data_IF_800918639453
#
_entry.id   IF_800918639453
#
_cell.length_a   1.000
_cell.length_b   1.000
_cell.length_c   1.000
_cell.angle_alpha   90.00
_cell.angle_beta   90.00
_cell.angle_gamma   90.00
#
_symmetry.space_group_name_H-M   'P 1'
#
loop_
_entity.id
_entity.type
_entity.pdbx_description
1 polymer ?
#
# COMPACT_ATOMS: atom_id res chain seq x y z
N UNK A 1 -23.50 10.91 61.49
CA UNK A 1 -22.24 11.10 60.35
C UNK A 1 -21.55 10.22 59.90
N UNK A 2 -22.29 9.04 58.97
CA UNK A 2 -21.36 8.37 58.84
C UNK A 2 -20.15 8.69 57.30
N UNK A 3 -18.98 8.43 58.56
CA UNK A 3 -17.57 8.93 57.86
C UNK A 3 -17.23 7.94 56.84
N UNK A 4 -17.63 8.78 55.46
CA UNK A 4 -17.61 7.54 53.83
C UNK A 4 -16.15 7.70 54.21
N UNK A 5 -15.70 6.51 53.44
CA UNK A 5 -14.30 6.34 53.31
C UNK A 5 -14.01 6.53 51.68
N UNK A 6 -13.16 7.76 51.70
CA UNK A 6 -13.18 8.01 50.06
C UNK A 6 -12.11 7.23 49.42
N UNK A 7 -12.53 6.21 48.63
CA UNK A 7 -11.79 5.27 47.55
C UNK A 7 -11.54 6.32 46.41
N UNK A 8 -10.29 7.05 46.55
CA UNK A 8 -9.73 7.40 45.50
C UNK A 8 -9.34 6.82 44.09
N UNK A 9 -10.13 7.58 43.30
CA UNK A 9 -9.97 6.62 41.89
C UNK A 9 -11.31 5.71 41.30
N UNK A 10 -12.60 5.36 42.23
CA UNK A 10 -13.24 4.68 42.21
C UNK A 10 -14.69 5.98 41.98
N UNK A 11 -15.94 5.87 40.96
CA UNK A 11 -16.76 6.60 40.43
C UNK A 11 -17.91 6.24 41.71
N UNK A 12 -18.07 8.09 42.66
CA UNK A 12 -18.54 7.91 43.70
C UNK A 12 -20.43 7.56 43.48
N UNK A 13 -20.44 7.44 42.02
CA UNK A 13 -22.06 7.64 41.50
C UNK A 13 -21.89 6.96 40.06
N UNK A 14 -22.74 6.36 39.92
CA UNK A 14 -23.01 5.71 38.79
C UNK A 14 -23.68 6.76 37.55
N UNK A 15 -22.93 6.81 36.32
CA UNK A 15 -23.34 8.02 35.45
C UNK A 15 -24.01 7.38 34.75
N UNK A 16 -25.60 8.41 34.77
CA UNK A 16 -26.58 8.36 34.08
C UNK A 16 -26.62 8.32 32.00
N UNK A 17 -27.20 7.51 31.51
CA UNK A 17 -27.49 7.21 29.82
C UNK A 17 -27.49 8.74 29.53
N UNK A 18 -27.99 9.80 29.48
CA UNK A 18 -28.13 10.74 28.92
C UNK A 18 -26.45 11.41 29.03
N UNK A 19 -25.89 11.24 30.31
CA UNK A 19 -24.40 12.05 30.54
C UNK A 19 -23.30 11.17 29.56
N UNK A 20 -23.54 9.63 30.25
CA UNK A 20 -23.13 8.91 28.85
C UNK A 20 -23.19 9.14 27.17
N UNK A 21 -24.21 9.20 26.93
CA UNK A 21 -25.09 9.86 25.48
C UNK A 21 -24.32 11.03 25.18
N UNK A 22 -24.14 12.14 25.69
CA UNK A 22 -23.86 13.07 25.49
C UNK A 22 -22.51 13.01 25.31
N UNK A 23 -21.49 12.49 25.99
CA UNK A 23 -19.76 12.69 26.38
C UNK A 23 -19.44 11.43 24.78
N UNK A 24 -20.47 10.66 24.49
CA UNK A 24 -20.00 9.27 23.61
C UNK A 24 -20.26 10.51 21.99
N UNK A 25 -21.32 11.05 22.23
CA UNK A 25 -21.75 11.52 20.65
C UNK A 25 -21.44 13.23 20.99
N UNK A 26 -20.68 13.61 21.58
CA UNK A 26 -19.95 14.85 21.85
C UNK A 26 -19.10 15.29 20.22
N UNK A 27 -19.18 16.85 20.27
CA UNK A 27 -18.86 17.25 18.52
C UNK A 27 -17.38 16.53 18.08
N UNK A 28 -16.48 16.84 19.15
CA UNK A 28 -15.38 16.75 19.33
C UNK A 28 -15.09 15.19 18.75
N UNK A 29 -15.58 14.12 19.11
CA UNK A 29 -15.73 12.77 19.00
C UNK A 29 -16.68 12.46 17.60
N UNK A 30 -16.98 12.88 17.28
CA UNK A 30 -17.84 12.76 15.73
C UNK A 30 -16.44 12.39 15.10
N UNK A 31 -16.76 11.71 13.96
CA UNK A 31 -16.46 11.51 12.32
C UNK A 31 -17.04 13.50 11.55
N UNK A 32 -15.56 13.24 11.39
CA UNK A 32 -15.47 14.06 10.00
C UNK A 32 -16.04 13.99 8.97
N UNK A 33 -16.80 14.26 8.27
CA UNK A 33 -16.59 14.06 6.29
C UNK A 33 -15.75 14.61 6.31
N UNK A 34 -14.86 13.46 4.79
CA UNK A 34 -13.74 13.80 4.35
C UNK A 34 -14.47 14.46 2.87
N UNK A 35 -13.58 15.59 2.84
CA UNK A 35 -14.13 16.13 1.25
C UNK A 35 -13.39 16.40 0.14
N UNK A 36 -12.22 15.45 0.31
CA UNK A 36 -10.65 15.48 -0.44
C UNK A 36 -10.52 14.24 -1.34
N UNK A 37 -12.43 13.67 -1.49
CA UNK A 37 -11.87 12.67 -2.29
C UNK A 37 -12.43 12.84 -3.97
N UNK A 38 -11.32 12.18 -4.43
CA UNK A 38 -11.35 12.90 -5.82
C UNK A 38 -11.44 10.98 -6.63
N UNK A 39 -11.76 11.25 -7.88
CA UNK A 39 -11.69 10.04 -8.74
C UNK A 39 -10.48 9.97 -9.52
N UNK A 40 -9.92 9.24 -9.28
CA UNK A 40 -8.59 8.31 -10.46
C UNK A 40 -8.51 8.34 -11.49
N UNK A 41 -8.01 9.35 -12.69
CA UNK A 41 -7.45 9.34 -14.11
C UNK A 41 -7.07 8.34 -14.86
N UNK A 42 -7.12 7.21 -14.22
CA UNK A 42 -6.40 5.97 -14.75
C UNK A 42 -7.10 5.14 -14.73
N UNK A 43 -8.16 4.92 -13.52
CA UNK A 43 -8.96 3.52 -13.02
C UNK A 43 -10.28 4.14 -12.78
N UNK A 44 -10.61 5.64 -12.70
CA UNK A 44 -11.95 6.04 -11.72
C UNK A 44 -12.42 5.71 -10.68
N UNK A 45 -11.11 5.28 -9.90
CA UNK A 45 -11.83 4.75 -8.41
C UNK A 45 -11.49 5.69 -7.52
N UNK A 46 -12.19 6.11 -6.55
CA UNK A 46 -12.45 7.32 -5.15
C UNK A 46 -10.80 7.08 -4.94
N UNK A 47 -10.25 8.48 -4.28
CA UNK A 47 -9.15 8.36 -3.91
C UNK A 47 -8.76 9.56 -3.04
N UNK A 48 -7.97 9.84 -1.84
CA UNK A 48 -7.68 11.06 -1.30
C UNK A 48 -7.29 11.83 -2.63
N UNK A 49 -7.18 13.38 -2.34
CA UNK A 49 -6.45 14.24 -3.23
C UNK A 49 -4.87 14.13 -2.79
N UNK A 50 -4.53 13.63 -1.77
CA UNK A 50 -2.87 14.01 -1.09
C UNK A 50 -2.52 12.36 -1.19
N UNK A 51 -3.39 11.17 -1.82
CA UNK A 51 -2.70 10.14 -2.12
C UNK A 51 -2.57 9.55 -3.32
N UNK A 52 -1.41 8.20 -3.32
CA UNK A 52 -1.66 7.64 -4.89
C UNK A 52 -3.15 6.80 -4.58
N UNK A 53 -3.80 6.56 -5.47
CA UNK A 53 -4.77 5.80 -6.29
C UNK A 53 -3.69 4.10 -5.89
N UNK A 54 -5.00 3.74 -4.67
CA UNK A 54 -4.69 2.49 -4.17
C UNK A 54 -4.68 1.73 -4.81
N UNK A 55 -5.27 1.34 -6.12
CA UNK A 55 -5.64 0.45 -6.91
C UNK A 55 -4.69 0.26 -8.15
N UNK A 56 -4.44 1.40 -8.47
CA UNK A 56 -3.13 1.74 -9.49
C UNK A 56 -2.10 1.06 -9.11
N UNK A 57 -1.44 1.79 -7.76
CA UNK A 57 -0.25 1.49 -6.81
C UNK A 57 -0.09 -0.17 -6.39
N UNK A 58 -1.66 -0.31 -6.60
CA UNK A 58 -1.48 -2.10 -5.87
C UNK A 58 -0.55 -3.09 -7.13
N UNK A 59 -0.89 -2.70 -8.62
CA UNK A 59 -1.02 -3.14 -9.86
C UNK A 59 0.21 -3.15 -10.36
N UNK A 60 1.07 -1.91 -10.05
CA UNK A 60 2.70 -1.37 -9.89
C UNK A 60 3.24 -2.45 -9.36
N UNK A 61 2.80 -2.54 -8.09
CA UNK A 61 3.61 -3.27 -6.68
C UNK A 61 3.70 -4.55 -7.45
N UNK A 62 2.39 -5.42 -7.86
CA UNK A 62 2.47 -6.63 -7.75
C UNK A 62 3.39 -7.04 -9.46
N UNK A 63 3.20 -6.07 -10.28
CA UNK A 63 4.59 -5.70 -11.47
C UNK A 63 5.60 -6.05 -11.16
N UNK A 64 6.25 -5.27 -9.93
CA UNK A 64 7.50 -4.57 -9.95
C UNK A 64 7.96 -5.88 -8.86
N UNK A 65 7.76 -6.30 -8.12
CA UNK A 65 7.63 -7.92 -7.11
C UNK A 65 8.16 -9.06 -7.84
N UNK A 66 7.10 -9.29 -9.24
CA UNK A 66 7.32 -10.12 -10.59
C UNK A 66 8.77 -9.73 -10.48
N UNK A 67 9.22 -8.88 -11.19
CA UNK A 67 10.07 -8.35 -12.01
C UNK A 67 11.50 -8.75 -11.08
N UNK A 68 10.90 -8.23 -9.89
CA UNK A 68 12.31 -8.56 -8.90
C UNK A 68 12.57 -9.86 -8.75
N UNK A 69 11.77 -10.98 -8.63
CA UNK A 69 11.98 -12.21 -8.56
C UNK A 69 12.63 -12.55 -9.72
N UNK A 70 12.39 -12.31 -11.10
CA UNK A 70 12.74 -13.07 -11.52
C UNK A 70 14.40 -12.21 -11.51
N UNK A 71 14.71 -11.05 -10.95
CA UNK A 71 16.09 -10.32 -11.11
C UNK A 71 16.91 -11.29 -9.74
N UNK A 72 16.01 -12.10 -8.95
CA UNK A 72 16.44 -12.88 -7.97
C UNK A 72 17.02 -13.91 -8.41
N UNK A 73 16.37 -14.36 -9.18
CA UNK A 73 16.44 -15.92 -9.83
C UNK A 73 18.03 -15.46 -10.78
N UNK A 74 17.96 -14.39 -11.28
CA UNK A 74 18.84 -14.24 -12.16
C UNK A 74 19.99 -13.68 -11.68
N UNK A 75 20.92 -14.23 -10.94
CA UNK A 75 21.70 -13.77 -9.66
C UNK A 75 23.22 -14.37 -10.44
N UNK A 76 23.82 -12.75 -10.84
CA UNK A 76 25.14 -13.64 -11.94
C UNK A 76 25.83 -13.39 -10.85
N UNK A 77 26.13 -13.19 -9.23
CA UNK A 77 27.37 -13.06 -8.35
C UNK A 77 26.73 -14.54 -7.59
N UNK A 78 27.43 -15.25 -7.62
CA UNK A 78 27.84 -16.89 -6.86
C UNK A 78 28.58 -16.10 -6.16
N UNK A 79 28.77 -15.51 -4.46
CA UNK A 79 30.24 -15.55 -3.73
C UNK A 79 30.31 -14.20 -4.10
N UNK A 80 31.77 -13.86 -4.69
CA UNK A 80 32.97 -13.04 -4.67
C UNK A 80 33.24 -12.36 -6.56
N UNK A 81 32.50 -13.47 -7.31
CA UNK A 81 33.23 -12.86 -8.58
C UNK A 81 31.52 -13.24 -9.74
N UNK A 82 31.52 -12.21 -10.46
CA UNK A 82 30.59 -12.31 -11.59
C UNK A 82 30.58 -13.41 -12.34
N UNK A 83 29.54 -14.06 -12.61
CA UNK A 83 29.59 -15.08 -14.35
C UNK A 83 30.54 -14.58 -14.95
N UNK A 84 31.19 -14.75 -15.93
CA UNK A 84 31.72 -14.09 -17.28
C UNK A 84 30.84 -13.92 -18.23
N UNK A 85 30.93 -12.86 -18.94
CA UNK A 85 29.93 -13.34 -19.99
C UNK A 85 30.22 -14.82 -20.68
N UNK A 86 29.53 -15.37 -21.31
CA UNK A 86 29.80 -16.27 -22.26
C UNK A 86 29.60 -15.82 -23.18
N UNK A 87 30.58 -15.73 -24.35
CA UNK A 87 30.13 -14.98 -25.80
C UNK A 87 29.42 -16.27 -26.20
N UNK A 88 28.55 -17.03 -26.48
CA UNK A 88 28.21 -17.74 -27.34
C UNK A 88 27.94 -17.59 -28.81
N UNK A 89 28.26 -18.22 -29.84
CA UNK A 89 28.52 -18.40 -31.06
C UNK A 89 27.10 -17.64 -31.15
N UNK A 90 26.54 -16.47 -32.46
CA UNK A 90 25.64 -16.17 -32.51
C UNK A 90 24.46 -17.46 -33.00
N UNK A 91 23.22 -17.02 -31.71
CA UNK A 91 22.55 -18.63 -31.59
C UNK A 91 21.67 -18.22 -32.90
N UNK A 92 21.28 -19.38 -33.47
CA UNK A 92 20.45 -20.11 -34.78
C UNK A 92 19.22 -19.85 -33.90
N UNK A 93 18.90 -18.43 -34.14
CA UNK A 93 16.99 -17.86 -33.56
C UNK A 93 16.82 -19.12 -32.45
N UNK A 94 17.75 -19.15 -31.20
CA UNK A 94 17.51 -19.79 -29.94
C UNK A 94 16.75 -18.14 -29.83
N UNK A 95 15.53 -18.40 -29.42
CA UNK A 95 13.99 -17.40 -28.73
C UNK A 95 15.27 -16.76 -26.97
N UNK A 96 16.07 -15.96 -26.86
CA UNK A 96 16.42 -15.09 -25.88
C UNK A 96 14.87 -15.30 -25.10
N UNK A 97 14.81 -15.81 -24.15
CA UNK A 97 13.78 -15.62 -22.89
C UNK A 97 13.30 -14.48 -22.67
N UNK A 98 12.86 -13.77 -24.25
CA UNK A 98 11.78 -12.19 -23.59
C UNK A 98 10.75 -13.33 -24.33
N UNK A 99 10.55 -14.27 -23.32
CA UNK A 99 9.15 -14.60 -23.52
C UNK A 99 7.59 -13.92 -23.18
N UNK A 100 7.36 -13.62 -24.65
CA UNK A 100 6.53 -11.78 -24.42
C UNK A 100 6.59 -11.00 -23.44
N UNK A 101 6.78 -10.31 -24.02
CA UNK A 101 6.70 -8.98 -23.47
C UNK A 101 5.03 -8.25 -23.81
N UNK A 102 4.67 -9.35 -23.19
CA UNK A 102 3.16 -9.04 -22.63
C UNK A 102 2.85 -7.40 -23.06
N UNK A 103 2.09 -6.93 -24.11
CA UNK A 103 2.05 -5.49 -24.29
C UNK A 103 2.26 -4.79 -23.42
N UNK A 104 3.21 -4.14 -23.76
CA UNK A 104 3.81 -2.76 -22.70
C UNK A 104 2.67 -2.31 -22.25
N UNK A 105 2.09 -2.26 -21.33
CA UNK A 105 0.84 -1.27 -20.29
C UNK A 105 1.46 0.35 -20.87
N UNK A 106 0.26 1.10 -21.50
CA UNK A 106 1.13 2.33 -22.35
C UNK A 106 1.74 3.48 -21.37
N UNK A 107 1.52 3.32 -19.76
CA UNK A 107 2.05 4.09 -19.01
C UNK A 107 3.78 3.92 -18.64
N UNK A 108 4.12 2.82 -19.18
CA UNK A 108 5.71 2.61 -19.02
C UNK A 108 6.05 3.54 -20.09
N UNK A 109 6.14 4.94 -19.73
CA UNK A 109 6.68 5.32 -20.94
C UNK A 109 8.47 5.49 -21.24
N UNK A 110 8.70 4.95 -22.36
CA UNK A 110 9.64 5.46 -22.93
C UNK A 110 10.20 5.15 -24.20
N UNK A 111 9.72 7.22 -24.32
CA UNK A 111 9.85 7.92 -25.61
C UNK A 111 11.63 7.77 -25.79
N UNK A 112 12.37 6.83 -26.67
CA UNK A 112 13.09 7.10 -28.40
C UNK A 112 13.82 5.59 -28.29
#
# INVERSE_FOLDING_TARGET
MRLTRLLLGVPKYRTSKAKKQTRKFGWTKLYRLNEYIVSCNACENPHDVRTICGTCYEGIHTETNRIKEQMMKYNPYMGNTQQPYIEESPPERHEVITEKIEKKQGWFGWKT
#
